data_IF_404324148107
#
_entry.id   IF_404324148107
#
_cell.length_a   1.000
_cell.length_b   1.000
_cell.length_c   1.000
_cell.angle_alpha   90.00
_cell.angle_beta   90.00
_cell.angle_gamma   90.00
#
_symmetry.space_group_name_H-M   'P 1'
#
loop_
_entity.id
_entity.type
_entity.pdbx_description
1 polymer ?
#
# COMPACT_ATOMS: atom_id res chain seq x y z
N UNK A 1 -9.33 -16.45 -25.02
CA UNK A 1 -9.49 -14.50 -24.67
C UNK A 1 -9.84 -14.79 -22.86
N UNK A 2 -10.02 -15.60 -22.00
CA UNK A 2 -10.25 -15.47 -20.59
C UNK A 2 -8.57 -15.14 -20.27
N UNK A 3 -7.33 -15.86 -20.69
CA UNK A 3 -6.18 -15.99 -20.39
C UNK A 3 -5.54 -14.55 -20.45
N UNK A 4 -6.22 -13.47 -20.82
CA UNK A 4 -5.23 -12.54 -20.97
C UNK A 4 -5.97 -11.61 -19.98
N UNK A 5 -7.21 -11.50 -19.73
CA UNK A 5 -7.96 -10.96 -18.53
C UNK A 5 -7.41 -10.91 -16.93
N UNK A 6 -7.28 -12.49 -16.74
CA UNK A 6 -6.59 -13.04 -15.82
C UNK A 6 -4.81 -12.74 -15.47
N UNK A 7 -4.38 -12.82 -16.68
CA UNK A 7 -2.62 -11.78 -16.70
C UNK A 7 -2.81 -10.49 -15.94
N UNK A 8 -3.80 -10.01 -16.66
CA UNK A 8 -3.95 -8.51 -16.80
C UNK A 8 -4.36 -8.16 -14.95
N UNK A 9 -5.35 -9.19 -14.11
CA UNK A 9 -5.34 -8.75 -12.84
C UNK A 9 -4.53 -9.52 -11.80
N UNK A 10 -3.33 -10.59 -12.28
CA UNK A 10 -2.65 -10.61 -11.48
C UNK A 10 -1.64 -9.70 -11.75
N UNK A 11 -1.44 -8.65 -12.79
CA UNK A 11 -0.30 -7.83 -12.73
C UNK A 11 -0.77 -6.61 -11.99
N UNK A 12 -1.95 -6.24 -11.92
CA UNK A 12 -2.40 -5.02 -10.89
C UNK A 12 -2.59 -5.95 -9.30
N UNK A 13 -2.56 -6.51 -9.02
CA UNK A 13 -2.57 -7.18 -7.96
C UNK A 13 -0.80 -7.12 -7.72
N UNK A 14 0.01 -7.83 -8.52
CA UNK A 14 1.15 -7.54 -8.09
C UNK A 14 2.00 -5.86 -7.95
N UNK A 15 1.63 -5.20 -8.70
CA UNK A 15 1.55 -3.59 -8.46
C UNK A 15 1.11 -3.20 -6.81
N UNK A 16 0.11 -3.72 -6.86
CA UNK A 16 -0.71 -3.37 -5.93
C UNK A 16 -0.04 -4.16 -4.18
N UNK A 17 0.58 -4.89 -4.36
CA UNK A 17 1.71 -5.79 -3.24
C UNK A 17 2.93 -5.03 -2.87
N UNK A 18 3.28 -4.41 -4.58
CA UNK A 18 4.78 -3.76 -4.81
C UNK A 18 4.55 -2.16 -4.02
N UNK A 19 3.43 -1.45 -4.03
CA UNK A 19 3.16 -0.57 -3.17
C UNK A 19 3.21 -0.73 -1.89
N UNK A 20 2.14 -1.81 -1.63
CA UNK A 20 1.97 -1.82 0.30
C UNK A 20 3.53 -2.38 0.66
N UNK A 21 4.58 -3.54 0.41
CA UNK A 21 5.25 -3.58 0.40
C UNK A 21 6.60 -2.15 0.47
N UNK A 22 6.62 -1.19 -0.54
CA UNK A 22 7.30 -0.14 -0.81
C UNK A 22 7.12 0.91 0.56
N UNK A 23 5.38 0.77 0.69
CA UNK A 23 5.08 1.73 1.69
C UNK A 23 6.05 1.40 3.44
N UNK A 24 5.59 -0.32 3.28
CA UNK A 24 6.32 -0.79 5.19
C UNK A 24 7.74 -0.60 4.68
N UNK A 25 8.58 -0.68 4.09
CA UNK A 25 9.46 -0.52 3.78
C UNK A 25 10.57 0.25 4.06
N UNK A 26 9.62 1.93 4.00
CA UNK A 26 9.86 3.00 4.14
C UNK A 26 10.20 3.70 5.13
N UNK A 27 9.76 3.12 5.94
CA UNK A 27 10.10 3.43 7.83
C UNK A 27 10.94 2.72 8.38
N UNK A 28 11.08 1.64 7.84
CA UNK A 28 12.39 0.83 8.14
C UNK A 28 13.92 1.48 7.85
N UNK A 29 13.79 1.29 6.47
CA UNK A 29 15.08 2.47 5.94
C UNK A 29 15.16 3.93 6.37
N UNK A 30 13.62 4.34 6.78
CA UNK A 30 14.44 6.03 7.48
C UNK A 30 15.22 6.18 8.48
N UNK A 31 14.93 4.54 9.89
CA UNK A 31 15.98 4.47 10.84
C UNK A 31 17.11 4.54 10.64
N UNK A 32 17.54 3.53 9.03
CA UNK A 32 19.12 3.40 8.73
C UNK A 32 19.66 5.02 8.55
N UNK A 33 20.80 5.14 9.15
CA UNK A 33 21.11 6.71 9.11
C UNK A 33 21.71 6.94 7.34
N UNK A 34 22.17 5.78 6.92
CA UNK A 34 22.97 5.97 5.68
C UNK A 34 21.81 6.97 4.54
N UNK A 35 20.79 7.10 4.63
CA UNK A 35 20.00 7.75 3.11
C UNK A 35 19.77 9.06 4.35
N UNK A 36 20.12 9.41 5.88
CA UNK A 36 19.82 11.27 6.52
C UNK A 36 20.77 11.81 5.81
N UNK A 37 20.15 12.97 5.80
CA UNK A 37 21.12 14.12 5.73
C UNK A 37 21.72 14.45 7.03
N UNK A 38 23.30 15.04 7.00
CA UNK A 38 23.72 14.97 8.58
C UNK A 38 22.91 16.62 9.10
N UNK A 39 22.35 17.08 8.33
CA UNK A 39 21.59 18.47 9.36
C UNK A 39 20.45 18.10 9.73
N UNK A 40 19.84 17.00 9.99
CA UNK A 40 18.63 17.08 10.40
C UNK A 40 18.57 15.26 11.04
N UNK A 41 17.64 15.74 12.45
CA UNK A 41 17.93 14.78 13.56
C UNK A 41 16.66 13.53 13.00
N UNK A 42 17.17 12.01 13.43
CA UNK A 42 16.19 10.81 13.21
C UNK A 42 14.94 10.65 13.41
N UNK A 43 15.03 11.94 14.53
CA UNK A 43 13.00 11.99 15.07
C UNK A 43 12.21 12.70 13.55
N UNK A 44 12.72 13.75 13.39
CA UNK A 44 12.61 14.71 11.97
C UNK A 44 12.64 13.48 10.80
N UNK A 45 13.96 13.01 9.98
CA UNK A 45 13.77 11.98 9.32
C UNK A 45 12.97 10.93 9.05
N UNK A 46 12.61 9.82 10.18
CA UNK A 46 11.61 8.96 10.33
C UNK A 46 10.10 9.79 10.22
N UNK A 47 9.77 10.87 11.19
CA UNK A 47 8.30 11.42 10.72
C UNK A 47 8.17 11.65 9.55
N UNK A 48 9.41 11.89 8.68
CA UNK A 48 9.19 12.34 7.23
C UNK A 48 9.15 10.71 6.03
N UNK A 49 9.28 9.92 6.73
CA UNK A 49 9.06 8.36 5.97
C UNK A 49 7.89 8.15 5.73
N UNK A 50 6.74 8.81 7.03
CA UNK A 50 5.68 8.77 7.38
C UNK A 50 4.53 8.80 6.23
N UNK A 51 5.01 10.62 5.54
CA UNK A 51 4.19 10.93 4.30
C UNK A 51 4.45 10.09 2.65
N UNK A 52 5.95 9.63 2.66
CA UNK A 52 6.34 8.89 1.30
C UNK A 52 4.98 7.75 2.07
N UNK A 53 5.19 6.71 3.35
CA UNK A 53 4.51 5.62 3.21
C UNK A 53 2.62 6.03 2.88
N UNK A 54 2.33 7.23 3.60
CA UNK A 54 0.96 7.42 3.35
C UNK A 54 0.77 7.36 1.85
N UNK A 55 1.52 8.35 1.32
CA UNK A 55 1.44 8.38 -0.38
C UNK A 55 1.11 6.79 -1.06
N UNK A 56 1.81 5.84 -0.62
CA UNK A 56 2.14 4.53 -2.35
C UNK A 56 0.96 3.88 -1.19
N UNK A 57 0.75 4.28 0.19
CA UNK A 57 -0.84 3.19 0.60
C UNK A 57 -1.90 3.94 0.02
N UNK A 58 -1.97 5.62 -0.01
CA UNK A 58 -2.82 5.94 -1.04
C UNK A 58 -3.45 5.08 -2.25
N UNK A 59 -1.80 5.40 -2.83
CA UNK A 59 -1.94 5.05 -4.37
C UNK A 59 -2.20 3.59 -4.27
N UNK A 60 -1.99 2.73 -3.22
CA UNK A 60 -2.34 0.80 -3.30
C UNK A 60 -4.12 1.32 -3.15
N UNK A 61 -4.24 2.23 -2.61
CA UNK A 61 -5.88 2.05 -1.73
C UNK A 61 -7.06 2.73 -3.20
N UNK A 62 -6.51 3.28 -4.13
CA UNK A 62 -6.79 3.50 -5.61
C UNK A 62 -6.82 2.68 -6.50
N UNK A 63 -5.92 1.87 -6.84
CA UNK A 63 -5.89 0.85 -7.56
C UNK A 63 -6.30 -0.45 -7.17
N UNK A 64 -6.36 -0.72 -5.84
CA UNK A 64 -7.23 -1.83 -5.12
C UNK A 64 -8.97 -1.65 -5.44
N UNK A 65 -9.71 -0.59 -5.82
CA UNK A 65 -10.89 -0.15 -5.72
C UNK A 65 -11.43 -0.19 -6.80
N UNK A 66 -10.33 0.21 -7.99
CA UNK A 66 -10.09 0.24 -9.03
C UNK A 66 -10.42 -1.55 -10.06
N UNK A 67 -9.95 -2.08 -8.78
CA UNK A 67 -9.75 -3.48 -9.32
C UNK A 67 -10.65 -4.11 -8.74
N UNK A 68 -11.60 -4.15 -8.15
CA UNK A 68 -12.97 -4.25 -8.26
C UNK A 68 -13.90 -4.09 -9.49
N UNK A 69 -13.75 -2.96 -9.80
CA UNK A 69 -14.60 -2.21 -10.97
C UNK A 69 -14.35 -3.41 -12.11
N UNK A 70 -13.20 -3.23 -12.39
CA UNK A 70 -12.60 -4.61 -13.17
C UNK A 70 -12.74 -5.86 -13.38
N UNK A 71 -13.07 -6.23 -12.41
CA UNK A 71 -13.37 -8.05 -12.04
C UNK A 71 -15.19 -7.90 -12.48
N UNK A 72 -16.15 -6.77 -12.27
CA UNK A 72 -17.11 -6.41 -12.59
C UNK A 72 -17.51 -6.48 -14.29
N UNK A 73 -16.87 -5.85 -14.36
CA UNK A 73 -16.74 -5.55 -16.07
C UNK A 73 -17.00 -6.57 -17.16
N UNK A 74 -16.70 -7.76 -16.94
CA UNK A 74 -16.57 -8.82 -17.74
C UNK A 74 -18.22 -9.38 -18.22
N UNK A 75 -18.13 -10.84 -18.85
CA UNK A 75 -19.21 -11.24 -19.15
C UNK A 75 -19.91 -12.15 -17.97
N UNK A 76 -21.17 -11.77 -17.32
CA UNK A 76 -21.60 -12.15 -16.19
C UNK A 76 -21.35 -13.62 -15.19
N UNK A 77 -20.92 -14.97 -16.27
CA UNK A 77 -20.73 -15.83 -15.58
C UNK A 77 -19.27 -15.83 -15.37
N UNK A 78 -18.00 -15.26 -16.37
CA UNK A 78 -16.53 -15.45 -15.72
C UNK A 78 -16.45 -14.09 -15.09
N UNK A 79 -17.06 -12.89 -14.65
CA UNK A 79 -16.90 -12.16 -13.82
C UNK A 79 -17.45 -12.92 -12.48
N UNK A 80 -18.55 -13.89 -12.26
CA UNK A 80 -19.03 -14.11 -11.34
C UNK A 80 -17.82 -15.21 -10.75
N UNK A 81 -17.12 -16.12 -11.24
CA UNK A 81 -16.17 -17.03 -11.37
C UNK A 81 -14.79 -16.26 -10.69
N UNK A 82 -14.70 -15.38 -11.46
CA UNK A 82 -13.34 -14.60 -10.87
C UNK A 82 -13.87 -13.74 -9.87
N UNK A 83 -15.14 -13.40 -10.02
CA UNK A 83 -15.18 -12.08 -8.33
C UNK A 83 -14.87 -13.22 -6.76
N UNK A 84 -15.59 -14.55 -7.20
CA UNK A 84 -15.42 -15.10 -6.01
C UNK A 84 -14.14 -15.46 -5.51
N UNK A 85 -13.20 -15.64 -6.64
CA UNK A 85 -11.71 -16.15 -6.81
C UNK A 85 -10.76 -15.09 -6.05
N UNK A 86 -11.31 -13.85 -6.20
CA UNK A 86 -10.74 -12.45 -5.89
C UNK A 86 -11.09 -11.55 -4.75
N UNK A 87 -12.33 -11.93 -4.72
CA UNK A 87 -13.24 -11.05 -3.34
C UNK A 87 -12.45 -11.33 -2.62
N UNK A 88 -12.17 -12.68 -1.44
CA UNK A 88 -10.88 -12.70 -0.59
C UNK A 88 -9.88 -11.60 -0.32
N UNK A 89 -9.03 -11.85 -1.31
CA UNK A 89 -7.62 -11.34 -1.71
C UNK A 89 -8.22 -9.79 -1.92
N UNK A 90 -9.06 -9.39 -2.25
CA UNK A 90 -9.31 -7.78 -2.47
C UNK A 90 -9.90 -7.25 -1.05
N UNK A 91 -10.44 -8.08 -0.39
CA UNK A 91 -10.55 -7.85 1.23
C UNK A 91 -9.87 -7.53 2.10
N UNK A 92 -8.82 -8.68 1.81
CA UNK A 92 -7.56 -8.75 2.87
C UNK A 92 -6.87 -7.77 2.16
N UNK A 93 -6.47 -7.06 1.53
CA UNK A 93 -5.56 -6.00 0.53
C UNK A 93 -6.17 -4.80 1.03
N UNK A 94 -7.87 -4.45 0.64
CA UNK A 94 -7.89 -3.26 1.45
C UNK A 94 -8.02 -2.73 2.64
N UNK A 95 -8.00 -4.01 3.41
CA UNK A 95 -8.05 -4.13 5.41
C UNK A 95 -6.16 -3.64 5.48
N UNK A 96 -5.33 -4.12 4.94
CA UNK A 96 -3.90 -4.16 4.83
C UNK A 96 -3.74 -3.01 4.31
N UNK A 97 -3.94 -2.43 3.21
CA UNK A 97 -3.70 -0.65 2.59
C UNK A 97 -4.53 0.10 4.06
N UNK A 98 -5.52 0.24 4.34
CA UNK A 98 -6.40 0.71 5.28
C UNK A 98 -5.58 1.05 6.62
N UNK A 99 -4.84 0.16 7.09
CA UNK A 99 -3.83 -0.27 8.53
C UNK A 99 -2.56 0.12 7.98
N UNK A 100 -2.01 0.46 6.93
CA UNK A 100 -0.75 0.58 6.63
C UNK A 100 -0.71 2.49 6.30
N UNK A 101 -2.10 3.18 5.72
CA UNK A 101 -2.54 3.95 5.34
C UNK A 101 -2.51 4.91 6.89
N UNK A 102 -3.19 4.70 7.76
CA UNK A 102 -3.67 5.24 9.15
C UNK A 102 -2.05 5.21 9.72
N UNK A 103 -1.48 4.02 10.03
CA UNK A 103 0.16 3.68 10.41
C UNK A 103 1.17 4.88 9.69
N UNK A 104 0.85 5.22 8.48
CA UNK A 104 1.90 6.00 7.74
C UNK A 104 1.14 7.88 8.03
N UNK A 105 0.06 7.96 8.53
CA UNK A 105 -0.44 9.01 9.16
C UNK A 105 -0.29 9.63 10.49
N UNK A 106 -0.05 8.55 11.19
CA UNK A 106 0.30 8.46 12.47
C UNK A 106 2.32 8.38 12.60
N UNK A 107 2.80 8.16 11.92
CA UNK A 107 4.43 8.37 11.63
C UNK A 107 4.79 9.91 11.23
N UNK A 108 3.34 10.22 10.02
CA UNK A 108 3.71 11.68 9.52
C UNK A 108 3.38 12.77 10.72
N UNK A 109 2.50 12.46 11.78
CA UNK A 109 1.51 13.16 12.26
C UNK A 109 2.40 13.62 14.15
N UNK A 110 3.32 12.37 14.37
CA UNK A 110 3.98 11.97 15.41
C UNK A 110 4.73 11.13 15.31
N UNK A 111 5.88 10.78 14.50
CA UNK A 111 7.05 10.16 14.63
C UNK A 111 8.29 10.97 15.34
N UNK A 112 8.41 11.92 15.29
CA UNK A 112 9.07 12.95 16.32
C UNK A 112 8.63 12.22 17.87
N UNK A 113 7.40 12.21 18.17
CA UNK A 113 7.51 11.50 19.27
C UNK A 113 7.79 10.66 19.82
N UNK A 114 7.24 9.31 18.63
CA UNK A 114 7.72 8.26 18.70
C UNK A 114 8.74 7.94 19.03
N UNK A 115 9.68 8.34 18.79
CA UNK A 115 11.36 8.42 18.80
C UNK A 115 12.05 9.28 19.68
N UNK A 116 11.01 10.33 20.84
CA UNK A 116 11.53 10.86 21.80
C UNK A 116 11.36 9.99 23.02
N UNK A 117 9.72 9.42 23.09
CA UNK A 117 9.64 8.57 24.17
C UNK A 117 9.40 7.01 23.91
N UNK A 118 10.20 6.49 22.93
CA UNK A 118 10.60 5.15 22.81
C UNK A 118 11.95 4.53 23.41
#
# INVERSE_FOLDING_TARGET
MPTTVATKLKAELCLIVFLCVSAIVVGPLSLCSVLRPGSESLASWFQRSGAITSIFAVFAQYRISGFLVSIRGGTFAESWSLYHLFETHHHVLSWVIAVITIWGALVWGYGDLFLKYA
#
